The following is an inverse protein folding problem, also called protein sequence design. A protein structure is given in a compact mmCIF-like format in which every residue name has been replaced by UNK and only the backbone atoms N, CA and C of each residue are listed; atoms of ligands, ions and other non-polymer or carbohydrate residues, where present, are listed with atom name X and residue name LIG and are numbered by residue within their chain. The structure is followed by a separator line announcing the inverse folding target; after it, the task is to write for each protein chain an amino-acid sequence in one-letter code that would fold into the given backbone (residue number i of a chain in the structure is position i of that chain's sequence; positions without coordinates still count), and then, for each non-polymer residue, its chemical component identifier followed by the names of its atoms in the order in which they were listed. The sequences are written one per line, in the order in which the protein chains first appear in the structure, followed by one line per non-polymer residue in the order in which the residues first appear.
data_IF_231955749662
#
_entry.id   IF_231955749662
#
_cell.length_a   1.000
_cell.length_b   1.000
_cell.length_c   1.000
_cell.angle_alpha   90.00
_cell.angle_beta   90.00
_cell.angle_gamma   90.00
#
_symmetry.space_group_name_H-M   'P 1'
#
loop_
_entity.id
_entity.type
_entity.pdbx_description
1 polymer ?
#
# COMPACT_ATOMS: atom_id res chain seq x y z
N UNK A 1 -7.20 6.42 45.93
CA UNK A 1 -6.73 7.03 44.48
C UNK A 1 -5.41 6.25 44.70
N UNK A 2 -5.80 5.10 43.61
CA UNK A 2 -4.73 4.16 43.64
C UNK A 2 -4.39 3.95 41.90
N UNK A 3 -3.51 3.86 41.49
CA UNK A 3 -2.59 3.86 40.13
C UNK A 3 -2.59 2.38 39.80
N UNK A 4 -3.29 1.83 38.92
CA UNK A 4 -3.33 0.75 38.60
C UNK A 4 -1.85 0.43 37.65
N UNK A 5 -0.98 0.35 37.96
CA UNK A 5 0.47 0.03 37.18
C UNK A 5 0.32 -1.65 36.92
N UNK A 6 -0.52 -1.61 35.77
CA UNK A 6 -0.34 -3.08 34.82
C UNK A 6 0.71 -3.48 34.60
N UNK A 7 1.50 -4.26 35.35
CA UNK A 7 3.08 -4.41 34.94
C UNK A 7 2.68 -5.22 33.35
N UNK A 8 2.91 -5.02 31.87
CA UNK A 8 2.96 -5.59 30.98
C UNK A 8 3.80 -6.60 31.29
N UNK A 9 3.86 -7.98 31.30
CA UNK A 9 5.08 -9.05 31.65
C UNK A 9 6.40 -8.91 29.97
N UNK A 10 7.05 -9.12 30.60
CA UNK A 10 8.53 -9.51 29.69
C UNK A 10 7.82 -10.63 29.70
N UNK A 11 7.74 -11.51 28.62
CA UNK A 11 7.56 -12.76 28.34
C UNK A 11 8.88 -13.69 28.62
N UNK A 12 9.31 -13.91 28.70
CA UNK A 12 10.38 -15.05 29.55
C UNK A 12 10.56 -16.03 27.89
N UNK A 13 11.29 -16.58 27.58
CA UNK A 13 11.45 -17.26 26.77
C UNK A 13 11.35 -18.48 27.40
N UNK A 14 10.40 -19.25 26.84
CA UNK A 14 10.19 -20.46 27.36
C UNK A 14 10.85 -21.46 27.42
N UNK A 15 10.80 -22.30 28.10
CA UNK A 15 11.93 -23.24 28.15
C UNK A 15 11.39 -25.03 27.41
N UNK A 16 12.40 -25.79 27.20
CA UNK A 16 11.89 -26.76 26.06
C UNK A 16 10.58 -27.23 25.85
N UNK A 17 9.96 -27.28 27.22
CA UNK A 17 8.89 -28.32 27.77
C UNK A 17 7.70 -27.34 27.96
N UNK A 18 7.70 -25.83 27.98
CA UNK A 18 6.65 -24.77 28.04
C UNK A 18 6.32 -24.50 26.78
N UNK A 19 4.39 -24.93 26.58
CA UNK A 19 3.97 -24.49 25.87
C UNK A 19 4.33 -23.16 25.31
N UNK A 20 4.02 -22.80 23.75
CA UNK A 20 4.53 -21.96 23.05
C UNK A 20 2.68 -21.22 22.96
N UNK A 21 2.30 -20.46 23.54
CA UNK A 21 0.62 -19.99 23.78
C UNK A 21 0.80 -19.53 22.05
N UNK A 22 -1.10 -20.11 21.71
CA UNK A 22 -1.13 -19.75 20.14
C UNK A 22 -0.72 -18.55 19.87
N UNK A 23 -1.37 -17.27 21.02
CA UNK A 23 -1.17 -16.06 20.99
C UNK A 23 0.21 -15.20 20.87
N UNK A 24 1.35 -16.09 20.67
CA UNK A 24 2.51 -15.87 20.26
C UNK A 24 2.71 -15.96 18.45
N UNK A 25 2.42 -16.81 17.85
CA UNK A 25 2.06 -16.87 16.82
C UNK A 25 1.40 -15.66 15.78
N UNK A 26 1.23 -15.93 14.37
CA UNK A 26 0.99 -14.57 13.73
C UNK A 26 1.26 -15.29 11.73
N UNK A 27 0.06 -15.04 11.62
CA UNK A 27 -0.12 -15.79 10.17
C UNK A 27 -0.22 -14.44 8.93
N UNK A 28 0.70 -14.29 7.78
CA UNK A 28 0.23 -13.08 7.37
C UNK A 28 -0.57 -13.58 6.06
N UNK A 29 -1.11 -12.41 5.59
CA UNK A 29 -2.11 -12.60 4.26
C UNK A 29 -1.95 -13.80 3.41
N UNK A 30 -0.68 -14.39 3.17
CA UNK A 30 -0.13 -15.09 1.93
C UNK A 30 0.34 -16.44 3.16
N UNK A 31 0.05 -16.52 4.03
CA UNK A 31 -0.08 -17.81 4.71
C UNK A 31 1.68 -17.91 5.37
N UNK A 32 2.49 -16.51 5.89
CA UNK A 32 3.74 -16.66 6.15
C UNK A 32 3.26 -16.98 7.91
N UNK A 33 3.56 -17.69 8.38
CA UNK A 33 3.07 -18.17 9.64
C UNK A 33 4.96 -17.41 10.39
N UNK A 34 4.52 -16.85 11.49
CA UNK A 34 5.93 -16.49 12.71
C UNK A 34 4.92 -16.56 13.92
N UNK A 35 6.34 -16.69 14.47
CA UNK A 35 5.84 -16.79 16.32
C UNK A 35 6.88 -14.98 16.79
N UNK A 36 6.35 -15.04 17.54
CA UNK A 36 6.97 -14.30 19.01
C UNK A 36 7.77 -14.40 20.24
N UNK A 37 8.57 -14.80 20.24
CA UNK A 37 9.51 -15.27 21.62
C UNK A 37 10.03 -14.24 22.29
N UNK A 38 9.85 -13.93 23.59
CA UNK A 38 10.20 -12.84 24.24
C UNK A 38 10.43 -11.49 23.09
N UNK A 39 11.22 -10.74 23.05
CA UNK A 39 11.53 -9.62 22.39
C UNK A 39 11.84 -9.80 21.05
N UNK A 40 11.08 -10.86 20.17
CA UNK A 40 12.44 -11.33 19.31
C UNK A 40 11.20 -11.31 18.37
N UNK A 41 10.54 -11.35 16.79
CA UNK A 41 10.40 -12.15 15.38
C UNK A 41 11.04 -13.09 14.99
N UNK A 42 10.25 -14.39 14.71
CA UNK A 42 10.74 -15.48 14.24
C UNK A 42 10.04 -15.88 13.07
N UNK A 43 10.25 -15.79 11.85
CA UNK A 43 9.62 -15.65 10.66
C UNK A 43 10.18 -17.72 10.52
N UNK A 44 8.80 -18.43 10.02
CA UNK A 44 8.34 -19.49 9.30
C UNK A 44 10.00 -20.12 8.17
N UNK A 45 10.97 -20.49 8.09
CA UNK A 45 11.77 -20.67 7.12
C UNK A 45 11.56 -22.08 6.66
N UNK A 46 11.33 -23.27 7.11
CA UNK A 46 11.96 -24.37 6.67
C UNK A 46 10.27 -25.18 7.14
N UNK A 47 9.73 -26.01 6.83
CA UNK A 47 8.64 -27.60 7.29
C UNK A 47 10.01 -28.65 6.75
N UNK A 48 10.20 -29.27 8.57
CA UNK A 48 10.43 -30.09 8.34
C UNK A 48 9.74 -31.52 8.23
N UNK A 49 8.96 -31.27 9.00
CA UNK A 49 8.08 -32.46 9.07
C UNK A 49 6.53 -31.70 9.25
N UNK A 50 5.55 -32.64 9.77
CA UNK A 50 3.74 -32.48 9.74
C UNK A 50 4.00 -31.64 11.07
N UNK A 51 4.93 -32.17 11.92
CA UNK A 51 5.15 -31.56 13.53
C UNK A 51 5.94 -31.30 13.76
N UNK A 52 6.82 -30.34 12.49
CA UNK A 52 8.38 -29.43 13.16
C UNK A 52 8.72 -28.61 12.30
N UNK A 53 8.63 -27.30 12.10
CA UNK A 53 9.38 -25.95 11.63
C UNK A 53 10.75 -25.69 12.19
N UNK A 54 11.10 -25.06 11.39
CA UNK A 54 12.02 -24.12 11.54
C UNK A 54 12.00 -22.81 11.39
N UNK A 55 12.48 -21.90 12.61
CA UNK A 55 11.95 -20.48 12.44
C UNK A 55 13.21 -19.75 12.47
N UNK A 56 13.10 -18.61 11.49
CA UNK A 56 14.26 -18.06 11.81
C UNK A 56 14.25 -16.37 12.08
N UNK A 57 15.22 -16.12 12.61
CA UNK A 57 15.02 -15.07 13.51
C UNK A 57 15.11 -13.90 12.10
N UNK A 58 13.86 -12.45 12.45
CA UNK A 58 14.00 -11.36 11.33
C UNK A 58 15.38 -10.38 11.07
N UNK A 59 15.96 -10.66 12.16
CA UNK A 59 17.29 -9.68 12.18
C UNK A 59 18.76 -10.55 12.57
N UNK A 60 18.75 -11.77 12.09
CA UNK A 60 19.83 -12.37 11.63
C UNK A 60 19.69 -13.86 11.08
N UNK A 61 20.81 -14.63 11.32
CA UNK A 61 20.61 -15.77 10.66
C UNK A 61 20.22 -16.83 11.98
N UNK A 62 20.23 -16.33 12.94
CA UNK A 62 19.61 -17.71 14.55
C UNK A 62 18.50 -18.13 13.96
N UNK A 63 18.28 -19.52 14.11
CA UNK A 63 16.87 -20.05 14.43
C UNK A 63 16.54 -20.87 15.30
N UNK A 64 15.39 -21.36 15.72
CA UNK A 64 15.14 -22.42 16.57
C UNK A 64 13.55 -23.04 15.91
N UNK A 65 13.84 -24.42 16.43
CA UNK A 65 12.57 -25.09 15.88
C UNK A 65 11.16 -25.45 17.28
N UNK A 66 10.53 -25.08 16.51
CA UNK A 66 9.37 -25.28 16.84
C UNK A 66 8.60 -27.38 16.46
N UNK A 67 7.91 -27.90 17.42
CA UNK A 67 7.34 -29.25 17.30
C UNK A 67 5.99 -29.25 17.98
N UNK A 68 4.78 -29.15 17.20
CA UNK A 68 3.46 -29.95 17.93
C UNK A 68 3.33 -30.95 17.92
N UNK A 69 3.28 -30.93 19.58
CA UNK A 69 2.83 -32.69 19.81
C UNK A 69 1.13 -31.98 20.75
N UNK A 70 0.16 -32.56 20.44
CA UNK A 70 -1.39 -33.03 20.58
C UNK A 70 -1.74 -31.25 20.33
N UNK A 71 -1.29 -31.04 19.33
CA UNK A 71 -1.84 -29.72 18.69
C UNK A 71 -1.59 -28.66 19.85
N UNK A 72 -0.27 -28.65 20.73
CA UNK A 72 0.43 -27.47 21.37
C UNK A 72 1.71 -27.54 20.51
N UNK A 73 2.15 -26.11 20.43
CA UNK A 73 3.69 -25.65 20.16
C UNK A 73 4.44 -25.90 21.09
N UNK A 74 6.04 -26.04 21.14
CA UNK A 74 6.88 -26.11 22.23
C UNK A 74 8.26 -26.01 21.57
N UNK A 75 8.85 -25.27 22.02
CA UNK A 75 10.23 -25.48 21.41
C UNK A 75 11.02 -26.87 21.65
N UNK A 76 11.71 -26.92 20.63
CA UNK A 76 12.21 -28.52 20.14
C UNK A 76 13.28 -28.44 21.12
N UNK A 77 14.33 -26.93 21.10
CA UNK A 77 15.34 -26.98 21.72
C UNK A 77 15.68 -25.45 21.99
N UNK A 78 16.13 -24.82 22.72
CA UNK A 78 16.45 -23.41 22.84
C UNK A 78 17.35 -22.46 21.92
N UNK A 79 17.10 -21.82 21.26
CA UNK A 79 17.56 -21.03 20.70
C UNK A 79 18.97 -21.05 20.91
N UNK A 80 19.95 -20.47 19.78
CA UNK A 80 21.46 -20.29 20.08
C UNK A 80 21.64 -18.50 20.19
N UNK A 81 22.30 -18.09 21.50
CA UNK A 81 22.51 -17.35 21.49
C UNK A 81 22.63 -15.89 19.97
N UNK A 82 21.86 -14.88 20.29
CA UNK A 82 22.62 -13.73 19.07
C UNK A 82 23.65 -13.21 18.84
N UNK A 83 23.84 -12.81 17.72
CA UNK A 83 24.91 -12.34 17.35
C UNK A 83 24.75 -10.75 18.08
N UNK A 84 26.40 -9.85 18.27
CA UNK A 84 26.12 -8.49 18.87
C UNK A 84 25.88 -7.74 17.78
N UNK A 85 25.82 -7.71 16.62
CA UNK A 85 24.67 -6.73 15.62
C UNK A 85 23.40 -7.09 14.92
N UNK A 86 22.76 -8.21 15.98
CA UNK A 86 21.73 -8.46 15.73
C UNK A 86 20.73 -7.11 16.62
N UNK A 87 20.61 -6.13 15.27
CA UNK A 87 19.39 -5.40 15.57
C UNK A 87 18.03 -5.25 15.40
N UNK A 88 18.10 -6.75 16.09
CA UNK A 88 16.15 -7.05 16.00
C UNK A 88 16.05 -6.36 17.19
N UNK A 89 16.48 -4.89 17.86
CA UNK A 89 15.98 -4.73 18.99
C UNK A 89 14.43 -4.59 19.34
N UNK A 90 14.13 -4.66 19.86
CA UNK A 90 12.53 -4.73 20.53
C UNK A 90 12.20 -3.03 19.82
N UNK A 91 10.80 -3.02 19.42
CA UNK A 91 9.94 -2.48 18.94
C UNK A 91 8.83 -2.58 19.50
N UNK A 92 8.85 -2.03 21.15
CA UNK A 92 7.68 -2.43 21.58
C UNK A 92 6.44 -1.86 20.62
N UNK A 93 6.55 -0.68 19.82
CA UNK A 93 5.61 -0.05 19.30
C UNK A 93 5.13 -1.08 18.31
N UNK A 94 5.95 -1.58 17.58
CA UNK A 94 6.13 -2.39 16.04
C UNK A 94 4.71 -3.98 16.70
N UNK A 95 5.39 -4.29 17.98
CA UNK A 95 5.04 -5.72 18.80
C UNK A 95 3.49 -5.21 19.16
N UNK A 96 3.35 -4.10 19.32
CA UNK A 96 1.58 -3.86 19.67
C UNK A 96 0.67 -3.69 18.72
N UNK A 97 1.09 -2.78 17.64
CA UNK A 97 0.68 -2.91 15.96
C UNK A 97 0.47 -4.15 15.94
N UNK A 98 1.37 -4.90 15.61
CA UNK A 98 1.06 -6.84 15.28
C UNK A 98 0.03 -6.98 15.81
N UNK A 99 -0.14 -6.91 17.30
CA UNK A 99 -1.27 -7.58 18.21
C UNK A 99 -2.10 -6.58 18.15
N UNK A 100 -2.72 -5.69 17.78
CA UNK A 100 -3.50 -5.00 17.70
C UNK A 100 -4.30 -5.48 16.21
N UNK A 101 -3.36 -5.72 15.25
CA UNK A 101 -3.83 -6.36 14.07
C UNK A 101 -4.52 -7.91 13.95
N UNK A 102 -3.56 -8.34 14.82
CA UNK A 102 -4.86 -9.49 15.31
C UNK A 102 -5.75 -9.80 15.62
N UNK A 103 -5.82 -8.65 17.18
CA UNK A 103 -7.22 -8.09 17.81
C UNK A 103 -8.19 -7.90 16.17
N UNK A 104 -7.92 -7.35 15.48
CA UNK A 104 -9.00 -6.73 14.22
C UNK A 104 -9.22 -8.08 13.24
N UNK A 105 -8.60 -8.82 12.98
CA UNK A 105 -8.97 -10.49 12.13
C UNK A 105 -9.43 -11.07 13.05
N UNK A 106 -9.12 -11.40 14.30
CA UNK A 106 -9.97 -12.12 14.94
C UNK A 106 -11.19 -11.97 14.82
N UNK A 107 -11.40 -10.77 15.15
CA UNK A 107 -12.35 -10.26 15.51
C UNK A 107 -13.71 -10.27 14.07
N UNK A 108 -12.98 -9.99 13.01
CA UNK A 108 -13.58 -9.91 11.70
C UNK A 108 -14.04 -11.36 11.39
N UNK A 109 -12.95 -12.94 11.74
CA UNK A 109 -13.17 -13.90 11.09
C UNK A 109 -14.25 -14.43 11.85
N UNK A 110 -14.54 -13.83 13.22
CA UNK A 110 -15.97 -14.05 13.98
C UNK A 110 -17.31 -13.42 13.89
N UNK A 111 -16.83 -12.71 12.59
CA UNK A 111 -18.17 -12.18 12.10
C UNK A 111 -18.44 -11.00 12.77
N UNK A 112 -17.67 -10.31 14.15
CA UNK A 112 -17.75 -8.85 14.58
C UNK A 112 -17.24 -7.60 13.96
N UNK A 113 -18.31 -6.57 14.32
CA UNK A 113 -18.37 -5.17 13.97
C UNK A 113 -16.86 -4.93 13.70
N UNK A 114 -16.45 -4.57 12.58
CA UNK A 114 -14.92 -3.94 12.55
C UNK A 114 -14.44 -2.31 12.93
N UNK A 115 -16.05 -1.80 12.82
CA UNK A 115 -16.15 -0.41 13.12
C UNK A 115 -15.80 0.29 14.42
N UNK A 116 -16.17 -1.04 15.10
CA UNK A 116 -16.00 -0.10 17.01
C UNK A 116 -15.22 -0.38 17.13
N UNK A 117 -14.86 -1.73 17.17
CA UNK A 117 -13.47 -2.16 17.45
C UNK A 117 -12.12 -1.53 17.11
N UNK A 118 -11.92 -0.95 15.50
CA UNK A 118 -10.97 -0.02 15.15
C UNK A 118 -11.00 1.76 15.92
N UNK A 119 -12.35 1.83 16.28
CA UNK A 119 -12.94 3.24 17.02
C UNK A 119 -11.82 3.05 18.19
N UNK A 120 -12.06 1.76 18.95
CA UNK A 120 -11.71 1.47 20.50
C UNK A 120 -9.95 1.45 20.30
N UNK A 121 -9.52 1.27 19.30
CA UNK A 121 -7.85 1.09 19.30
C UNK A 121 -7.35 2.51 18.94
N UNK A 122 -7.77 3.46 18.44
CA UNK A 122 -7.82 4.59 18.23
C UNK A 122 -8.47 5.61 19.03
N UNK A 123 -9.06 5.14 19.87
CA UNK A 123 -9.20 6.08 21.08
C UNK A 123 -8.06 5.30 22.26
N UNK A 124 -7.54 4.33 22.64
CA UNK A 124 -6.70 3.58 23.26
C UNK A 124 -5.65 4.22 23.10
N UNK A 125 -5.04 4.34 21.90
CA UNK A 125 -3.78 4.23 21.38
C UNK A 125 -3.33 5.41 20.14
N UNK A 126 -4.16 6.20 20.28
CA UNK A 126 -4.09 7.20 19.20
C UNK A 126 -4.14 7.09 17.80
N UNK A 127 -3.59 8.00 16.58
CA UNK A 127 -3.74 7.92 15.23
C UNK A 127 -2.07 7.36 14.96
N UNK A 128 -0.85 7.93 15.37
CA UNK A 128 0.06 7.23 15.22
C UNK A 128 0.10 5.83 14.94
N UNK A 129 -0.51 5.26 15.51
CA UNK A 129 -0.31 3.33 15.98
C UNK A 129 -0.41 3.02 13.99
N UNK A 130 -1.03 3.79 13.04
CA UNK A 130 -1.55 3.33 11.92
C UNK A 130 -0.36 3.75 11.04
N UNK A 131 0.91 2.66 10.40
CA UNK A 131 1.75 3.41 9.37
C UNK A 131 0.80 3.55 8.37
N UNK A 132 0.94 5.18 7.19
CA UNK A 132 0.33 5.19 6.05
C UNK A 132 -0.30 4.43 5.34
N UNK A 133 -0.47 3.26 5.23
CA UNK A 133 -0.91 1.67 4.68
C UNK A 133 -2.15 1.37 6.01
N UNK A 134 -2.19 1.69 6.78
CA UNK A 134 -3.36 1.55 8.26
C UNK A 134 -4.00 2.47 7.99
N UNK A 135 -3.22 4.09 7.99
CA UNK A 135 -4.35 4.57 7.87
C UNK A 135 -5.30 4.68 6.50
N UNK A 136 -4.32 4.37 5.30
CA UNK A 136 -5.28 4.24 4.04
C UNK A 136 -6.43 3.54 4.32
N UNK A 137 -5.91 1.78 4.90
CA UNK A 137 -7.11 1.00 5.25
C UNK A 137 -8.31 1.39 6.03
N UNK A 138 -7.68 2.66 6.76
CA UNK A 138 -8.69 2.82 7.95
C UNK A 138 -9.76 3.75 6.93
N UNK A 139 -9.35 4.66 6.58
CA UNK A 139 -10.06 5.25 5.23
C UNK A 139 -10.75 5.17 4.49
N UNK A 140 -10.33 3.62 3.80
CA UNK A 140 -11.11 2.78 2.85
C UNK A 140 -12.23 1.98 4.01
N UNK A 141 -11.87 1.64 5.30
CA UNK A 141 -12.56 1.45 5.78
C UNK A 141 -14.28 2.15 6.39
N UNK A 142 -13.55 3.58 7.06
CA UNK A 142 -14.60 4.59 7.23
C UNK A 142 -15.63 4.76 6.12
N UNK A 143 -14.95 4.88 4.38
CA UNK A 143 -15.55 5.01 3.24
C UNK A 143 -16.74 3.82 3.12
N UNK A 144 -16.34 2.60 3.33
CA UNK A 144 -17.36 1.32 3.15
C UNK A 144 -17.93 1.66 4.18
N UNK A 145 -17.81 1.58 5.48
CA UNK A 145 -18.84 1.87 6.55
C UNK A 145 -19.96 2.85 6.20
N UNK A 146 -19.34 4.15 5.90
CA UNK A 146 -20.11 5.66 5.30
C UNK A 146 -21.46 5.56 4.02
N UNK A 147 -21.06 4.19 3.47
CA UNK A 147 -21.72 3.78 2.43
C UNK A 147 -22.77 2.37 2.62
N UNK A 148 -23.34 1.74 3.18
CA UNK A 148 -23.99 0.27 3.43
C UNK A 148 -24.20 -0.09 1.97
N UNK A 149 -24.81 0.86 1.46
CA UNK A 149 -25.25 0.89 -0.37
C UNK A 149 -24.04 1.28 -1.42
N UNK A 150 -23.05 1.28 -1.14
CA UNK A 150 -21.89 1.17 -1.88
C UNK A 150 -21.98 -0.23 -2.32
N UNK A 151 -22.57 -0.82 -3.11
CA UNK A 151 -22.58 -2.03 -3.72
C UNK A 151 -21.23 -2.54 -4.16
N UNK A 152 -21.17 -3.41 -3.51
CA UNK A 152 -19.63 -4.51 -3.80
C UNK A 152 -19.31 -3.82 -5.14
N UNK A 153 -18.34 -3.33 -5.34
CA UNK A 153 -18.10 -2.60 -7.19
C UNK A 153 -18.50 -3.43 -7.92
N UNK A 154 -19.31 -2.85 -8.44
CA UNK A 154 -20.28 -3.81 -9.27
C UNK A 154 -19.33 -4.09 -10.44
N UNK A 155 -18.89 -5.58 -10.28
CA UNK A 155 -18.09 -6.04 -11.46
C UNK A 155 -18.09 -5.37 -12.62
N UNK A 156 -16.69 -4.25 -12.71
CA UNK A 156 -17.22 -3.43 -14.07
C UNK A 156 -17.32 -4.36 -15.00
N UNK A 157 -18.31 -4.44 -15.71
CA UNK A 157 -18.41 -5.19 -16.84
C UNK A 157 -17.67 -4.19 -18.42
N UNK A 158 -16.49 -4.48 -18.44
CA UNK A 158 -15.37 -4.27 -18.98
C UNK A 158 -15.41 -4.58 -20.94
N UNK A 159 -16.24 -5.72 -20.72
CA UNK A 159 -16.36 -6.37 -21.96
C UNK A 159 -17.87 -5.75 -22.63
N UNK A 160 -18.62 -4.92 -21.75
CA UNK A 160 -19.74 -4.49 -21.88
C UNK A 160 -19.62 -3.72 -23.33
N UNK A 161 -20.00 -3.75 -24.26
CA UNK A 161 -20.14 -2.60 -25.53
C UNK A 161 -20.62 -1.32 -25.34
N UNK A 162 -19.85 -0.31 -25.02
CA UNK A 162 -20.26 1.03 -24.30
C UNK A 162 -19.85 1.52 -23.57
N UNK A 163 -18.65 0.39 -22.42
CA UNK A 163 -18.04 0.64 -21.07
C UNK A 163 -17.15 1.68 -21.10
N UNK A 164 -16.00 1.53 -21.92
CA UNK A 164 -15.33 2.82 -22.27
C UNK A 164 -15.66 3.97 -22.27
N UNK A 165 -17.14 4.32 -23.11
CA UNK A 165 -17.86 5.78 -23.40
C UNK A 165 -18.71 5.63 -21.47
N UNK A 166 -18.98 4.93 -21.58
CA UNK A 166 -19.33 4.85 -20.26
C UNK A 166 -18.97 5.79 -18.43
N UNK A 167 -17.50 4.86 -19.00
CA UNK A 167 -16.41 5.41 -17.88
C UNK A 167 -15.66 6.55 -18.61
N UNK A 168 -15.76 7.36 -19.18
CA UNK A 168 -15.36 8.55 -19.88
C UNK A 168 -16.35 9.26 -19.36
N UNK A 169 -17.84 9.35 -20.20
CA UNK A 169 -18.95 10.22 -19.30
C UNK A 169 -18.82 10.20 -17.62
N UNK A 170 -18.72 9.32 -16.91
CA UNK A 170 -18.68 8.96 -16.00
C UNK A 170 -17.35 10.01 -15.13
N UNK A 171 -16.13 9.71 -16.09
CA UNK A 171 -15.14 10.40 -15.17
C UNK A 171 -15.30 11.74 -15.81
N UNK A 172 -15.78 12.16 -16.93
CA UNK A 172 -15.75 13.42 -16.66
C UNK A 172 -16.98 14.35 -15.92
N UNK A 173 -18.26 13.48 -15.94
CA UNK A 173 -19.28 13.80 -15.10
C UNK A 173 -18.70 14.13 -13.67
N UNK A 174 -17.91 13.72 -12.72
CA UNK A 174 -16.88 13.21 -11.86
C UNK A 174 -16.05 13.76 -11.78
N UNK A 175 -14.66 14.06 -12.32
CA UNK A 175 -13.75 15.16 -12.66
C UNK A 175 -15.14 16.46 -12.58
N UNK A 176 -16.11 16.95 -12.63
CA UNK A 176 -16.74 18.01 -12.25
C UNK A 176 -17.13 18.43 -10.80
N UNK A 177 -16.95 17.41 -9.91
CA UNK A 177 -16.82 17.09 -8.84
C UNK A 177 -16.05 17.51 -7.92
N UNK A 178 -14.86 16.71 -8.51
CA UNK A 178 -13.50 16.98 -8.33
C UNK A 178 -12.71 18.48 -8.15
N UNK A 179 -13.86 19.62 -9.52
CA UNK A 179 -13.79 20.84 -9.36
C UNK A 179 -14.20 21.32 -8.02
N UNK A 180 -12.26 21.23 -7.08
CA UNK A 180 -12.91 21.89 -5.94
C UNK A 180 -13.03 23.35 -5.75
N UNK A 181 -13.92 23.71 -5.53
CA UNK A 181 -14.74 24.85 -5.54
C UNK A 181 -15.50 24.72 -4.39
N UNK A 182 -14.84 24.81 -2.79
CA UNK A 182 -15.11 25.45 -2.14
C UNK A 182 -14.64 26.20 -1.87
N UNK A 183 -15.46 27.75 -2.15
CA UNK A 183 -14.57 29.04 -2.22
C UNK A 183 -14.53 29.92 -3.48
N UNK A 184 -14.20 29.43 -4.13
CA UNK A 184 -13.60 30.43 -5.76
C UNK A 184 -14.33 30.72 -6.94
N UNK A 185 -15.24 29.77 -7.46
CA UNK A 185 -15.94 29.63 -8.28
C UNK A 185 -15.26 29.28 -9.79
N UNK A 186 -14.03 29.17 -10.22
CA UNK A 186 -12.97 28.94 -10.73
C UNK A 186 -13.08 27.71 -11.33
N UNK A 187 -13.30 27.25 -12.72
CA UNK A 187 -13.68 25.75 -13.22
C UNK A 187 -11.87 25.36 -13.34
N UNK A 188 -12.12 23.79 -12.57
CA UNK A 188 -10.50 23.56 -12.69
C UNK A 188 -10.77 22.25 -13.91
N UNK A 189 -9.86 22.97 -15.02
CA UNK A 189 -10.03 20.96 -15.94
C UNK A 189 -9.26 20.10 -14.94
N UNK A 190 -9.57 18.88 -15.43
CA UNK A 190 -9.23 17.87 -14.82
C UNK A 190 -8.95 16.70 -15.58
N UNK A 191 -9.97 16.55 -16.70
CA UNK A 191 -9.51 15.83 -17.57
C UNK A 191 -8.55 16.30 -18.78
N UNK A 192 -7.15 15.55 -18.93
CA UNK A 192 -6.42 16.19 -20.24
C UNK A 192 -6.50 15.12 -22.06
N UNK A 193 -6.93 14.17 -21.77
CA UNK A 193 -7.12 13.48 -22.66
C UNK A 193 -8.16 12.01 -22.54
N UNK A 194 -8.41 11.59 -23.73
CA UNK A 194 -9.03 9.91 -23.53
C UNK A 194 -9.37 9.34 -24.85
N UNK A 195 -9.04 8.26 -25.29
CA UNK A 195 -9.06 7.82 -26.33
C UNK A 195 -9.66 6.35 -26.40
N UNK A 196 -10.71 5.99 -26.71
CA UNK A 196 -11.65 4.96 -27.28
C UNK A 196 -10.99 3.57 -27.67
N UNK A 197 -10.59 4.11 -28.82
CA UNK A 197 -9.88 2.90 -29.72
C UNK A 197 -8.77 2.88 -29.09
N UNK A 198 -8.07 3.06 -28.48
CA UNK A 198 -6.46 2.74 -27.85
C UNK A 198 -7.12 3.60 -26.27
N UNK A 199 -7.71 2.13 -25.80
CA UNK A 199 -7.84 2.85 -24.20
C UNK A 199 -6.99 3.43 -23.38
N UNK A 200 -6.96 4.81 -23.19
CA UNK A 200 -6.25 5.51 -22.17
C UNK A 200 -6.75 6.59 -21.76
N UNK A 201 -6.64 7.09 -20.27
CA UNK A 201 -7.22 8.38 -20.23
C UNK A 201 -6.16 9.12 -19.46
N UNK A 202 -6.17 10.56 -19.30
CA UNK A 202 -4.96 11.22 -18.85
C UNK A 202 -5.65 12.79 -18.04
N UNK A 203 -5.69 12.36 -16.81
CA UNK A 203 -5.76 13.35 -15.72
C UNK A 203 -4.65 14.47 -15.43
N UNK A 204 -4.88 15.95 -15.72
CA UNK A 204 -3.92 16.51 -15.45
C UNK A 204 -4.93 17.91 -14.72
N UNK A 205 -4.13 18.61 -13.82
CA UNK A 205 -4.79 20.40 -13.75
C UNK A 205 -3.77 21.52 -14.70
N UNK A 206 -4.22 22.47 -14.91
CA UNK A 206 -3.83 23.31 -15.92
C UNK A 206 -2.58 23.44 -14.73
N UNK A 207 -2.85 23.66 -13.50
CA UNK A 207 -1.45 23.65 -12.77
C UNK A 207 -0.47 22.56 -12.64
N UNK A 208 -0.98 21.31 -12.48
CA UNK A 208 -0.52 20.45 -12.64
C UNK A 208 0.70 20.29 -14.09
N UNK A 209 0.08 20.65 -14.77
CA UNK A 209 0.53 20.63 -16.71
C UNK A 209 1.91 21.88 -16.27
N UNK A 210 1.57 22.82 -15.59
CA UNK A 210 2.16 24.20 -15.80
C UNK A 210 3.51 23.98 -14.98
N UNK A 211 3.82 22.83 -13.54
CA UNK A 211 4.30 22.56 -13.33
C UNK A 211 5.68 21.56 -13.57
N UNK A 212 5.37 20.73 -14.49
CA UNK A 212 6.57 20.40 -15.14
C UNK A 212 7.50 21.23 -16.10
N UNK A 213 7.16 22.55 -16.14
CA UNK A 213 7.34 23.95 -16.78
C UNK A 213 8.77 24.37 -15.59
N UNK A 214 8.74 24.11 -14.35
CA UNK A 214 9.74 24.35 -13.30
C UNK A 214 10.17 23.20 -12.94
N UNK A 215 10.28 22.04 -13.33
CA UNK A 215 10.81 20.43 -12.52
C UNK A 215 12.40 20.80 -13.00
N UNK A 216 13.20 20.24 -11.61
CA UNK A 216 14.70 19.85 -12.06
C UNK A 216 14.52 18.28 -12.18
N UNK A 217 13.84 18.00 -11.82
CA UNK A 217 13.45 15.83 -12.12
C UNK A 217 11.93 15.43 -12.02
N UNK A 218 11.83 14.28 -13.19
CA UNK A 218 10.55 13.85 -13.15
C UNK A 218 10.88 12.31 -12.85
N UNK A 219 9.50 12.23 -11.75
CA UNK A 219 9.74 10.73 -11.39
C UNK A 219 8.28 10.43 -11.59
N UNK A 220 8.41 8.85 -11.77
CA UNK A 220 7.14 8.09 -12.13
C UNK A 220 7.14 6.59 -11.39
N UNK A 221 5.77 7.16 -10.67
CA UNK A 221 4.81 5.90 -9.91
C UNK A 221 3.94 5.04 -10.86
N UNK A 222 4.12 3.38 -10.78
CA UNK A 222 2.68 2.82 -11.34
C UNK A 222 1.90 2.01 -10.59
N UNK A 223 1.34 2.65 -10.04
CA UNK A 223 0.40 1.68 -9.16
C UNK A 223 -0.43 0.58 -9.81
N UNK A 224 -0.54 -0.25 -9.55
CA UNK A 224 -1.44 -1.33 -10.00
C UNK A 224 -2.47 -1.77 -9.43
N UNK A 225 -1.98 -1.90 -7.44
CA UNK A 225 -3.43 -2.16 -6.58
C UNK A 225 -5.06 -0.91 -6.67
N UNK A 226 -4.77 -0.44 -7.48
CA UNK A 226 -5.82 0.84 -7.78
C UNK A 226 -6.32 0.85 -9.09
N UNK A 227 -5.53 0.32 -10.36
CA UNK A 227 -6.26 0.24 -11.08
C UNK A 227 -7.60 -1.04 -11.45
N UNK A 228 -8.76 0.21 -12.10
CA UNK A 228 -9.86 -0.42 -12.40
C UNK A 228 -9.79 -1.81 -13.03
N UNK A 229 -10.14 -2.89 -13.29
CA UNK A 229 -10.58 -4.28 -13.73
C UNK A 229 -10.23 -3.81 -15.32
N UNK A 230 -10.05 -4.85 -15.83
CA UNK A 230 -9.14 -4.70 -17.56
C UNK A 230 -8.06 -3.01 -17.89
N UNK A 231 -7.71 -2.63 -16.80
CA UNK A 231 -6.64 -1.62 -16.90
C UNK A 231 -5.40 -1.96 -15.87
N UNK A 232 -4.16 -2.16 -16.53
CA UNK A 232 -3.11 -2.55 -16.14
C UNK A 232 -2.77 -1.83 -14.85
N UNK A 233 -2.73 -0.50 -15.44
CA UNK A 233 -1.99 0.45 -14.54
C UNK A 233 -2.70 1.95 -14.39
N UNK A 234 -2.62 2.45 -13.23
CA UNK A 234 -2.68 4.23 -13.15
C UNK A 234 -1.24 4.18 -12.68
N UNK A 235 -0.56 5.09 -13.59
CA UNK A 235 0.92 6.14 -13.51
C UNK A 235 0.51 7.12 -13.52
N UNK A 236 1.58 7.27 -12.86
CA UNK A 236 1.54 8.97 -12.06
C UNK A 236 3.02 9.71 -12.11
N UNK A 237 2.28 10.76 -12.53
CA UNK A 237 3.80 11.93 -13.01
C UNK A 237 3.94 12.51 -11.98
N UNK A 238 5.18 12.66 -11.52
CA UNK A 238 5.53 13.61 -10.50
C UNK A 238 6.84 14.75 -11.02
N UNK A 239 6.46 16.07 -10.71
CA UNK A 239 7.53 17.01 -10.92
C UNK A 239 8.39 17.25 -9.31
N UNK A 240 9.74 17.34 -9.56
CA UNK A 240 10.24 17.98 -8.31
C UNK A 240 10.31 19.44 -8.65
N UNK A 241 10.25 20.24 -7.86
CA UNK A 241 10.58 21.57 -7.52
C UNK A 241 10.80 22.19 -6.93
N UNK A 242 11.85 23.04 -6.45
CA UNK A 242 12.46 23.50 -5.48
C UNK A 242 12.23 22.12 -4.22
N UNK A 243 12.77 20.81 -4.35
CA UNK A 243 13.27 20.04 -3.32
C UNK A 243 12.02 19.49 -3.00
N UNK A 244 10.61 19.36 -3.60
CA UNK A 244 9.88 19.52 -3.28
C UNK A 244 8.86 18.23 -4.54
N UNK A 245 8.17 17.19 -3.87
CA UNK A 245 7.40 16.23 -5.08
C UNK A 245 6.24 16.42 -5.05
N UNK A 246 5.77 16.92 -6.42
CA UNK A 246 4.11 17.28 -7.04
C UNK A 246 3.77 16.17 -7.55
N UNK A 247 2.51 15.77 -7.60
CA UNK A 247 1.92 15.24 -8.59
C UNK A 247 1.47 15.96 -9.90
N UNK A 248 1.60 15.52 -10.76
CA UNK A 248 1.16 16.97 -12.19
C UNK A 248 0.18 16.08 -12.99
N UNK A 249 0.27 14.77 -13.20
CA UNK A 249 -0.76 13.92 -14.09
C UNK A 249 -0.89 12.83 -13.51
N UNK A 250 -1.88 11.91 -13.96
CA UNK A 250 -2.34 10.70 -13.89
C UNK A 250 -2.39 10.18 -15.36
N UNK A 251 -2.25 9.06 -15.88
CA UNK A 251 -2.48 8.06 -16.94
C UNK A 251 -3.11 6.74 -16.81
N UNK A 252 -4.40 6.66 -16.48
CA UNK A 252 -4.54 5.17 -16.30
C UNK A 252 -4.53 4.74 -18.03
N UNK A 253 -3.69 3.20 -18.18
CA UNK A 253 -3.59 2.71 -18.80
C UNK A 253 -3.29 0.90 -18.76
N UNK A 254 -4.48 0.46 -20.26
CA UNK A 254 -4.96 -0.61 -20.34
C UNK A 254 -3.80 -1.70 -20.87
N UNK A 255 -2.75 -1.20 -20.52
CA UNK A 255 -1.61 -2.09 -21.53
C UNK A 255 -0.46 -1.76 -20.80
N UNK A 256 0.56 -2.38 -20.49
CA UNK A 256 2.07 -1.83 -19.95
C UNK A 256 2.85 -1.98 -21.30
N UNK A 257 2.63 -1.44 -22.11
CA UNK A 257 3.51 -1.86 -23.00
C UNK A 257 4.10 -0.82 -23.56
N UNK A 258 5.37 -0.56 -24.02
CA UNK A 258 6.31 0.47 -24.39
C UNK A 258 5.71 1.60 -25.13
N UNK A 259 4.69 1.17 -25.84
CA UNK A 259 4.12 1.76 -27.27
C UNK A 259 2.78 2.79 -26.52
N UNK A 260 2.54 2.31 -25.57
CA UNK A 260 1.67 2.90 -24.65
C UNK A 260 2.43 3.95 -23.73
N UNK A 261 3.53 3.89 -23.41
CA UNK A 261 4.13 4.89 -22.39
C UNK A 261 4.76 5.97 -23.38
N UNK A 262 5.28 5.81 -24.67
CA UNK A 262 5.45 6.48 -25.67
C UNK A 262 4.26 8.03 -26.35
N UNK A 263 3.08 6.75 -25.95
CA UNK A 263 2.09 7.36 -26.36
C UNK A 263 1.66 8.74 -25.20
N UNK A 264 1.64 7.87 -23.93
CA UNK A 264 1.19 9.15 -23.09
C UNK A 264 2.36 10.45 -22.44
N UNK A 265 3.63 9.88 -22.87
CA UNK A 265 4.66 11.11 -23.00
C UNK A 265 4.36 11.57 -24.48
N UNK A 266 4.00 11.64 -25.12
CA UNK A 266 3.89 12.26 -26.57
C UNK A 266 2.44 13.32 -26.35
N UNK A 267 1.32 12.64 -25.82
CA UNK A 267 0.14 13.47 -25.53
C UNK A 267 0.54 14.28 -24.63
N UNK A 268 1.43 14.31 -23.27
CA UNK A 268 1.68 15.57 -22.28
C UNK A 268 2.54 16.32 -23.10
N UNK A 269 4.06 15.74 -23.92
CA UNK A 269 4.48 16.98 -24.59
C UNK A 269 3.69 17.49 -25.28
N UNK A 270 2.75 17.09 -26.04
CA UNK A 270 1.66 17.89 -27.30
C UNK A 270 1.07 19.29 -26.34
N UNK A 271 0.36 18.70 -25.27
CA UNK A 271 -0.33 19.43 -24.24
C UNK A 271 0.70 21.03 -23.61
N UNK A 272 2.06 20.19 -23.77
CA UNK A 272 2.81 21.21 -23.10
C UNK A 272 3.50 22.41 -24.25
N UNK A 273 3.32 21.99 -25.63
CA UNK A 273 3.46 22.46 -26.88
C UNK A 273 2.38 23.92 -26.94
N UNK A 274 1.33 23.12 -27.04
CA UNK A 274 0.02 23.74 -27.06
C UNK A 274 0.08 24.83 -26.25
N UNK A 275 0.44 24.84 -25.21
CA UNK A 275 0.71 26.18 -24.01
C UNK A 275 1.56 26.83 -24.00
N UNK A 276 2.36 26.55 -24.76
CA UNK A 276 3.89 26.71 -25.09
C UNK A 276 4.54 27.19 -23.84
N UNK A 277 4.26 25.85 -23.25
CA UNK A 277 5.56 25.76 -22.23
C UNK A 277 6.31 24.79 -22.43
N UNK A 278 7.71 25.37 -22.80
CA UNK A 278 8.97 24.55 -23.52
C UNK A 278 9.47 24.50 -22.98
N UNK A 279 9.90 24.64 -21.48
CA UNK A 279 10.91 23.77 -20.41
C UNK A 279 11.21 22.85 -20.20
N UNK A 280 10.81 22.20 -21.08
CA UNK A 280 10.41 20.61 -20.21
C UNK A 280 11.44 19.44 -20.60
N UNK A 281 12.79 20.12 -20.97
CA UNK A 281 14.01 19.27 -21.40
C UNK A 281 14.97 19.83 -20.83
N UNK A 282 15.05 20.62 -20.02
CA UNK A 282 15.98 20.55 -18.63
C UNK A 282 15.95 20.10 -17.65
N UNK A 283 15.27 18.96 -17.47
CA UNK A 283 15.25 17.84 -16.23
C UNK A 283 16.39 17.21 -16.25
N UNK A 284 16.90 17.35 -14.59
CA UNK A 284 18.80 17.04 -14.83
C UNK A 284 18.44 15.61 -14.65
N UNK A 285 17.40 14.67 -14.23
CA UNK A 285 17.52 13.63 -14.24
C UNK A 285 16.14 12.97 -14.37
N UNK A 286 15.91 11.89 -14.49
CA UNK A 286 14.23 11.00 -14.26
C UNK A 286 14.58 9.50 -13.18
N UNK A 287 13.30 9.35 -12.86
CA UNK A 287 13.37 8.22 -11.35
C UNK A 287 12.46 7.63 -12.47
N UNK A 288 12.46 6.17 -12.54
CA UNK A 288 11.41 5.24 -12.87
C UNK A 288 11.27 3.83 -11.81
N UNK A 289 10.06 3.49 -11.59
CA UNK A 289 10.63 1.82 -11.35
C UNK A 289 11.08 0.82 -12.56
N UNK A 290 11.61 0.01 -11.87
CA UNK A 290 12.76 -0.58 -13.15
C UNK A 290 11.39 -1.51 -14.04
N UNK A 291 11.16 -0.86 -14.60
CA UNK A 291 9.89 -1.52 -15.57
C UNK A 291 10.56 -1.06 -16.97
N UNK A 292 11.18 -2.41 -17.94
CA UNK A 292 11.25 -2.60 -19.34
C UNK A 292 10.83 -1.58 -20.24
N UNK A 293 9.91 -1.60 -20.12
CA UNK A 293 8.99 -0.74 -21.20
C UNK A 293 9.16 0.30 -20.93
N UNK A 294 8.77 0.91 -19.64
CA UNK A 294 8.95 2.50 -20.05
C UNK A 294 10.64 2.77 -19.59
N UNK A 295 11.44 2.41 -19.29
CA UNK A 295 13.01 2.73 -19.79
C UNK A 295 13.19 3.17 -21.20
N UNK A 296 12.66 1.82 -22.50
CA UNK A 296 13.17 1.89 -23.38
C UNK A 296 12.19 2.86 -24.15
N UNK A 297 10.96 3.38 -23.68
CA UNK A 297 10.08 4.77 -24.49
C UNK A 297 10.78 5.92 -23.38
N UNK A 298 11.34 5.99 -22.50
CA UNK A 298 12.15 7.36 -22.06
C UNK A 298 13.44 7.67 -22.84
N UNK A 299 14.09 6.26 -23.58
CA UNK A 299 15.41 6.45 -23.99
C UNK A 299 15.28 6.29 -25.72
N UNK A 300 14.73 6.80 -25.87
CA UNK A 300 13.93 7.16 -27.84
C UNK A 300 13.22 8.30 -27.99
#
# INVERSE_FOLDING_TARGET
MGNPDGQEGDHEVPGPNDPIPEECFSTTDRGNRSVWIGNRQWRRNKVLSETKARYRCSGCTVSLLIEVRDGVSYLARPPRPHQPSCNATPDPAREERTRLRRRVQEEVARGGNRRDLVAEIVADHGNAFLNTNGERNLNAARYRAGNPQADRPRRLDLYRQGYFEDFIRLAEEHAGHCRGTRGTGQQIRFLLYSNAENPMIIWATDRGIAALNRASGLLWDGTFYVAPQGWEQLWTGVAEIDGHYVPTYFVLMQRRTRQEYERALLQIRTELAQRQLFHVVSTLYYITDYESAMRNALVT
#
